data_IF_430193120605
#
_entry.id   IF_430193120605
#
_cell.length_a   1.000
_cell.length_b   1.000
_cell.length_c   1.000
_cell.angle_alpha   90.00
_cell.angle_beta   90.00
_cell.angle_gamma   90.00
#
_symmetry.space_group_name_H-M   'P 1'
#
loop_
_entity.id
_entity.type
_entity.pdbx_description
1 polymer ?
#
# COMPACT_ATOMS: atom_id res chain seq x y z
N UNK A 1 4.18 12.09 20.87
CA UNK A 1 4.60 11.64 19.35
C UNK A 1 3.60 10.57 18.97
N UNK A 2 2.65 10.15 18.47
CA UNK A 2 1.61 9.61 17.48
C UNK A 2 2.88 8.13 17.03
N UNK A 3 2.97 6.81 17.62
CA UNK A 3 3.72 5.75 16.82
C UNK A 3 3.24 5.50 15.59
N UNK A 4 3.81 5.30 13.96
CA UNK A 4 3.28 5.02 13.21
C UNK A 4 4.22 4.18 12.47
N UNK A 5 3.52 2.80 11.90
CA UNK A 5 4.09 1.83 11.42
C UNK A 5 3.60 1.63 10.01
N UNK A 6 4.11 1.22 8.90
CA UNK A 6 4.05 1.03 7.88
C UNK A 6 4.09 -0.21 7.41
N UNK A 7 3.35 -1.09 6.71
CA UNK A 7 3.59 -2.65 6.06
C UNK A 7 3.21 -2.49 4.60
N UNK A 8 4.42 -3.43 4.21
CA UNK A 8 3.90 -3.30 2.41
C UNK A 8 4.99 -4.23 2.17
N UNK A 9 5.14 -3.84 0.62
CA UNK A 9 5.68 -4.36 -0.23
C UNK A 9 7.25 -3.49 -0.38
N UNK A 10 7.90 -3.58 -1.38
CA UNK A 10 9.44 -2.62 -1.85
C UNK A 10 8.74 -1.13 -1.95
N UNK A 11 7.47 -1.14 -2.46
CA UNK A 11 7.08 0.51 -2.49
C UNK A 11 7.38 1.12 -0.72
N UNK A 12 6.79 0.75 0.10
CA UNK A 12 7.31 0.92 1.66
C UNK A 12 8.29 0.82 2.33
N UNK A 13 9.31 -0.36 1.67
CA UNK A 13 10.60 -1.32 2.00
C UNK A 13 11.64 0.45 1.39
N UNK A 14 11.32 0.81 0.36
CA UNK A 14 12.51 1.77 -0.08
C UNK A 14 11.81 2.97 -0.27
N UNK A 15 10.65 3.48 0.56
CA UNK A 15 10.57 4.65 0.92
C UNK A 15 11.49 5.28 2.33
N UNK A 16 12.49 5.25 1.79
CA UNK A 16 13.70 5.66 3.23
C UNK A 16 13.62 7.01 3.76
N UNK A 17 13.08 8.12 3.13
CA UNK A 17 12.39 9.14 3.52
C UNK A 17 11.48 9.34 4.47
N UNK A 18 10.64 8.05 4.91
CA UNK A 18 9.83 8.56 6.05
C UNK A 18 10.13 8.08 7.45
N UNK A 19 9.68 9.17 8.21
CA UNK A 19 10.37 8.84 9.28
C UNK A 19 9.50 8.02 10.13
N UNK A 20 8.93 7.03 9.86
CA UNK A 20 7.54 6.40 10.08
C UNK A 20 8.40 5.05 10.43
N UNK A 21 7.80 3.81 11.51
CA UNK A 21 8.23 2.34 11.39
C UNK A 21 8.34 1.63 10.60
N UNK A 22 9.03 0.90 9.38
CA UNK A 22 9.26 0.37 8.36
C UNK A 22 9.41 -1.27 8.46
N UNK A 23 7.57 -1.66 7.82
CA UNK A 23 7.57 -2.73 8.00
C UNK A 23 7.83 -3.48 6.86
N UNK A 24 8.20 -3.00 5.37
CA UNK A 24 8.08 -2.88 3.98
C UNK A 24 9.29 -4.05 4.03
N UNK A 25 8.87 -4.89 3.32
CA UNK A 25 10.17 -5.81 2.29
C UNK A 25 9.33 -6.07 0.65
N UNK A 26 10.84 -5.93 0.24
CA UNK A 26 10.93 -5.84 -1.50
C UNK A 26 10.43 -7.53 -1.42
N UNK A 27 9.46 -7.77 -2.49
CA UNK A 27 8.54 -8.88 -3.08
C UNK A 27 7.51 -9.60 -2.24
N UNK A 28 7.43 -8.93 -0.77
CA UNK A 28 5.76 -8.95 -0.31
C UNK A 28 4.53 -9.30 -0.81
N UNK A 29 4.04 -10.26 -0.68
CA UNK A 29 2.48 -10.11 -1.43
C UNK A 29 1.41 -10.12 -0.05
N UNK A 30 0.74 -9.82 -0.44
CA UNK A 30 -0.47 -10.06 0.74
C UNK A 30 -0.13 -10.85 1.80
N UNK A 31 -0.57 -11.95 1.47
CA UNK A 31 0.19 -13.11 2.50
C UNK A 31 1.52 -13.08 3.53
N UNK A 32 2.25 -12.49 2.81
CA UNK A 32 4.08 -12.38 3.48
C UNK A 32 3.49 -11.41 4.38
N UNK A 33 2.79 -10.25 4.31
CA UNK A 33 1.98 -9.32 5.36
C UNK A 33 1.33 -9.54 6.45
N UNK A 34 0.73 -10.66 6.31
CA UNK A 34 -0.59 -11.16 7.05
C UNK A 34 0.65 -11.93 7.85
N UNK A 35 1.22 -13.10 7.70
CA UNK A 35 2.19 -14.03 8.76
C UNK A 35 3.34 -13.02 9.13
N UNK A 36 3.97 -12.04 9.03
CA UNK A 36 4.64 -11.01 9.34
C UNK A 36 3.84 -10.39 10.79
N UNK A 37 2.73 -10.26 10.65
CA UNK A 37 1.97 -10.19 11.81
C UNK A 37 1.75 -10.97 12.79
N UNK A 38 0.76 -12.27 12.28
CA UNK A 38 0.65 -13.25 13.07
C UNK A 38 2.21 -13.63 13.99
N UNK A 39 3.17 -14.03 13.48
CA UNK A 39 4.30 -14.09 14.16
C UNK A 39 5.19 -13.38 14.61
N UNK A 40 4.75 -11.62 14.74
CA UNK A 40 5.32 -10.82 15.44
C UNK A 40 4.40 -9.60 16.36
N UNK A 41 3.54 -10.07 17.30
CA UNK A 41 3.01 -9.18 18.29
C UNK A 41 3.09 -8.13 18.61
N UNK A 42 4.37 -7.90 18.47
CA UNK A 42 5.47 -6.76 18.32
C UNK A 42 5.35 -5.35 17.81
N UNK A 43 4.16 -5.64 16.54
CA UNK A 43 4.11 -4.93 15.39
C UNK A 43 2.77 -3.87 15.85
N UNK A 44 2.80 -3.20 16.43
CA UNK A 44 1.72 -2.00 16.89
C UNK A 44 2.01 -0.59 16.75
N UNK A 45 0.91 0.23 16.85
CA UNK A 45 1.18 1.90 16.39
C UNK A 45 0.01 2.64 17.02
N UNK A 46 -0.04 4.07 16.87
CA UNK A 46 -1.04 4.47 16.94
C UNK A 46 -1.82 4.59 15.64
N UNK A 47 -0.91 5.37 14.59
CA UNK A 47 -1.80 4.65 12.93
C UNK A 47 -0.82 3.78 12.33
N UNK A 48 -1.69 3.09 11.98
CA UNK A 48 -0.86 1.64 10.77
C UNK A 48 -1.41 2.28 9.33
N UNK A 49 -0.37 2.19 8.65
CA UNK A 49 -0.13 2.51 6.97
C UNK A 49 -0.09 1.26 6.29
N UNK A 50 -1.11 0.53 5.19
CA UNK A 50 -0.45 -0.06 4.76
C UNK A 50 -0.46 -0.09 2.95
N UNK A 51 0.50 -1.08 2.50
CA UNK A 51 0.49 -0.93 1.17
C UNK A 51 1.06 -1.75 0.43
N UNK A 52 0.42 -2.68 -0.33
CA UNK A 52 0.79 -4.14 -0.42
C UNK A 52 -0.26 -5.01 -1.55
N UNK A 53 0.05 -5.83 -2.70
CA UNK A 53 -0.92 -6.51 -3.23
C UNK A 53 -0.61 -6.48 -4.90
N UNK A 54 0.72 -5.65 -5.29
CA UNK A 54 0.52 -5.73 -6.59
C UNK A 54 1.45 -6.68 -7.18
N UNK A 55 2.17 -7.23 -5.79
CA UNK A 55 2.91 -8.70 -6.11
C UNK A 55 2.16 -10.05 -5.97
N UNK A 56 0.69 -9.76 -5.79
CA UNK A 56 -0.31 -11.17 -5.87
C UNK A 56 -0.44 -11.07 -7.44
N UNK A 57 -0.67 -9.73 -7.88
CA UNK A 57 -0.87 -10.45 -9.67
C UNK A 57 0.46 -10.23 -10.34
N UNK A 58 1.48 -10.15 -9.98
CA UNK A 58 2.77 -10.34 -10.50
C UNK A 58 2.50 -11.99 -10.52
N UNK A 59 2.65 -12.24 -9.65
CA UNK A 59 2.41 -13.80 -9.15
C UNK A 59 1.35 -14.96 -9.32
N UNK A 60 0.39 -14.11 -10.30
CA UNK A 60 -0.81 -14.62 -10.97
C UNK A 60 -1.58 -15.35 -9.67
N UNK A 61 -1.35 -14.97 -8.57
CA UNK A 61 -2.31 -15.06 -7.18
C UNK A 61 -3.98 -14.79 -7.47
N UNK A 62 -5.09 -15.74 -7.23
CA UNK A 62 -6.22 -15.41 -7.26
C UNK A 62 -6.81 -14.24 -6.87
N UNK A 63 -7.58 -13.39 -7.15
CA UNK A 63 -7.98 -12.12 -6.40
C UNK A 63 -9.10 -12.09 -5.68
N UNK A 64 -9.85 -13.41 -5.75
CA UNK A 64 -10.54 -13.86 -4.35
C UNK A 64 -9.42 -13.94 -2.80
N UNK A 65 -8.69 -14.57 -3.42
CA UNK A 65 -7.06 -15.26 -2.28
C UNK A 65 -6.43 -14.04 -1.74
N UNK A 66 -6.12 -12.86 -2.88
CA UNK A 66 -5.59 -11.79 -2.66
C UNK A 66 -7.02 -10.57 -1.72
N UNK A 67 -7.88 -11.16 -1.55
CA UNK A 67 -9.13 -10.18 -0.88
C UNK A 67 -8.84 -10.70 0.56
N UNK A 68 -8.86 -12.46 0.42
CA UNK A 68 -9.18 -13.04 1.63
C UNK A 68 -8.02 -12.49 2.70
N UNK A 69 -6.41 -12.39 2.54
CA UNK A 69 -5.53 -12.36 3.00
C UNK A 69 -5.64 -10.74 3.37
N UNK A 70 -6.33 -9.56 2.55
CA UNK A 70 -6.30 -8.38 3.20
C UNK A 70 -6.92 -7.94 4.23
N UNK A 71 -8.42 -9.07 4.14
CA UNK A 71 -9.86 -8.98 5.30
C UNK A 71 -8.62 -9.38 6.59
N UNK A 72 -7.71 -10.46 6.31
CA UNK A 72 -7.06 -10.61 7.51
C UNK A 72 -6.26 -9.99 7.99
N UNK A 73 -5.33 -9.10 6.79
CA UNK A 73 -4.37 -8.35 7.03
C UNK A 73 -4.98 -6.93 7.98
N UNK A 74 -5.95 -6.32 7.32
CA UNK A 74 -6.61 -4.90 7.94
C UNK A 74 -7.66 -5.45 9.20
N UNK A 75 -7.90 -6.55 9.59
CA UNK A 75 -8.22 -7.32 11.24
C UNK A 75 -7.78 -6.89 12.11
N UNK A 76 -6.56 -7.87 11.40
CA UNK A 76 -5.14 -7.98 12.99
C UNK A 76 -4.89 -6.14 12.96
N UNK A 77 -4.43 -5.91 12.03
CA UNK A 77 -4.05 -4.22 12.03
C UNK A 77 -5.02 -3.20 13.01
N UNK A 78 -6.58 -3.36 12.55
CA UNK A 78 -7.73 -2.69 13.32
C UNK A 78 -7.52 -3.46 14.90
N UNK A 79 -6.62 -4.22 15.49
CA UNK A 79 -6.57 -5.24 17.05
C UNK A 79 -5.76 -4.16 17.39
N UNK A 80 -4.54 -3.56 16.45
CA UNK A 80 -3.08 -3.31 16.82
C UNK A 80 -3.24 -1.27 16.44
N UNK A 81 -3.51 -1.12 16.20
CA UNK A 81 -3.45 0.09 15.52
C UNK A 81 -5.33 1.03 16.05
N UNK A 82 -4.66 2.25 16.49
CA UNK A 82 -6.42 2.87 16.63
C UNK A 82 -6.86 3.82 15.61
N UNK A 83 -5.79 3.81 14.66
CA UNK A 83 -5.95 4.75 13.43
C UNK A 83 -6.11 3.50 11.95
N UNK A 84 -6.32 3.42 10.81
CA UNK A 84 -5.98 2.66 9.93
C UNK A 84 -5.92 3.70 8.56
N UNK A 85 -4.86 3.40 7.37
CA UNK A 85 -4.75 4.17 6.15
C UNK A 85 -4.61 2.52 5.30
N UNK A 86 -5.63 2.16 4.43
CA UNK A 86 -5.34 1.75 3.64
C UNK A 86 -4.73 2.48 2.25
N UNK A 87 -3.54 1.93 1.80
CA UNK A 87 -3.34 3.08 0.03
C UNK A 87 -3.66 2.29 -0.97
N UNK A 88 -4.00 3.00 -2.04
CA UNK A 88 -4.40 2.28 -2.85
C UNK A 88 -3.14 1.62 -3.92
N UNK A 89 -3.71 0.59 -4.33
CA UNK A 89 -2.50 -0.32 -5.02
C UNK A 89 -2.15 0.82 -6.37
N UNK A 90 -0.95 1.36 -6.51
CA UNK A 90 -0.12 1.96 -6.98
C UNK A 90 -0.28 1.41 -8.99
N UNK A 91 0.02 2.10 -9.89
CA UNK A 91 -0.24 1.32 -11.34
C UNK A 91 1.12 0.89 -11.54
N UNK A 92 1.06 0.32 -12.37
CA UNK A 92 2.60 -0.10 -13.02
C UNK A 92 2.53 0.34 -14.81
N UNK A 93 3.60 -0.54 -15.19
CA UNK A 93 4.07 0.01 -16.88
C UNK A 93 3.45 -1.03 -17.36
N UNK A 94 2.20 -2.28 -16.84
CA UNK A 94 1.63 -3.34 -17.89
C UNK A 94 0.23 -3.21 -17.53
N UNK A 95 -0.25 -2.35 -18.49
CA UNK A 95 -1.62 -2.56 -18.64
C UNK A 95 -2.76 -3.50 -18.03
N UNK A 96 -2.09 -4.66 -18.34
CA UNK A 96 -2.91 -6.04 -17.84
C UNK A 96 -3.19 -6.10 -16.49
N UNK A 97 -1.72 -5.67 -15.59
CA UNK A 97 -1.88 -5.51 -14.34
C UNK A 97 -2.40 -4.45 -14.01
N UNK A 98 -2.32 -3.26 -14.71
CA UNK A 98 -3.47 -1.97 -14.04
C UNK A 98 -4.75 -2.54 -14.04
N UNK A 99 -5.62 -3.27 -15.17
CA UNK A 99 -6.92 -3.57 -15.16
C UNK A 99 -7.09 -4.42 -13.55
N UNK A 100 -6.22 -5.18 -12.94
CA UNK A 100 -6.66 -5.69 -12.21
C UNK A 100 -6.66 -5.09 -10.49
N UNK A 101 -5.15 -3.73 -10.88
CA UNK A 101 -5.13 -2.79 -9.76
C UNK A 101 -6.18 -2.01 -9.60
N UNK A 102 -6.54 -1.43 -10.97
CA UNK A 102 -8.16 -0.71 -10.76
C UNK A 102 -9.61 -1.67 -10.03
N UNK A 103 -9.79 -2.75 -10.53
CA UNK A 103 -10.52 -4.07 -9.69
C UNK A 103 -10.14 -4.07 -8.56
N UNK A 104 -9.17 -4.08 -8.10
CA UNK A 104 -8.90 -4.10 -6.35
C UNK A 104 -9.12 -2.93 -5.76
N UNK A 105 -8.67 -1.72 -6.63
CA UNK A 105 -8.72 -0.71 -6.07
C UNK A 105 -10.15 -0.18 -5.33
N UNK A 106 -11.14 -0.49 -6.54
CA UNK A 106 -12.48 -0.45 -6.22
C UNK A 106 -12.92 -1.14 -5.12
N UNK A 107 -12.72 -2.30 -5.05
CA UNK A 107 -12.99 -3.31 -4.23
C UNK A 107 -12.26 -2.54 -2.52
N UNK A 108 -10.57 -2.18 -2.73
CA UNK A 108 -10.50 -1.89 -1.24
C UNK A 108 -11.08 -0.46 -1.17
N UNK A 109 -11.92 0.66 -1.66
CA UNK A 109 -12.35 2.19 -1.88
C UNK A 109 -14.12 1.43 -0.73
N UNK A 110 -14.31 0.31 -1.62
CA UNK A 110 -15.72 0.00 -1.16
C UNK A 110 -15.55 -0.80 0.18
N UNK A 111 -14.58 -1.69 0.35
CA UNK A 111 -14.45 -2.59 1.79
C UNK A 111 -14.18 -1.57 3.05
N UNK A 112 -13.51 -0.26 2.47
CA UNK A 112 -12.36 -0.01 3.57
C UNK A 112 -12.38 1.59 3.88
N UNK A 113 -13.51 2.48 3.09
CA UNK A 113 -14.00 3.81 2.59
C UNK A 113 -13.57 4.52 3.57
N UNK A 114 -13.60 4.60 4.76
CA UNK A 114 -13.23 5.53 5.76
C UNK A 114 -11.57 5.30 6.21
N UNK A 115 -11.05 4.22 5.80
CA UNK A 115 -9.11 3.90 5.94
C UNK A 115 -8.91 4.33 4.29
N UNK A 116 -9.70 4.08 3.47
CA UNK A 116 -8.96 3.91 2.01
C UNK A 116 -8.07 5.03 1.72
N UNK A 117 -7.03 5.59 1.23
CA UNK A 117 -6.14 6.78 0.45
C UNK A 117 -6.08 6.20 -0.62
N UNK A 118 -6.69 6.97 -2.08
CA UNK A 118 -6.18 7.05 -3.14
C UNK A 118 -5.33 7.79 -4.28
N UNK A 119 -4.06 6.93 -3.27
CA UNK A 119 -3.02 7.29 -4.52
C UNK A 119 -2.56 7.49 -5.92
N UNK A 120 -3.67 6.06 -6.44
CA UNK A 120 -3.23 5.18 -7.89
C UNK A 120 -3.63 6.85 -9.16
N UNK A 121 -4.59 7.70 -8.78
CA UNK A 121 -4.70 9.16 -9.86
C UNK A 121 -3.94 9.95 -9.44
N UNK A 122 -2.97 9.70 -9.03
CA UNK A 122 -1.66 10.73 -9.38
C UNK A 122 -0.82 9.87 -10.06
N UNK A 123 -0.37 8.77 -10.03
CA UNK A 123 0.61 7.79 -10.29
C UNK A 123 0.52 7.53 -12.10
N UNK A 124 -0.94 7.35 -11.98
CA UNK A 124 -1.56 6.83 -13.67
C UNK A 124 -1.75 7.86 -14.67
N UNK A 125 -1.50 7.57 -15.96
CA UNK A 125 -1.48 8.37 -17.42
C UNK A 125 -2.67 8.18 -17.43
N UNK A 126 -2.71 8.25 -19.02
CA UNK A 126 -4.20 8.12 -20.00
C UNK A 126 -4.09 7.02 -20.93
N UNK A 127 -2.34 6.32 -20.73
CA UNK A 127 -2.13 4.83 -21.45
C UNK A 127 -2.95 3.77 -20.71
N UNK A 128 -3.27 4.24 -18.97
CA UNK A 128 -3.58 3.32 -18.13
C UNK A 128 -1.83 2.52 -17.75
N UNK A 129 -1.15 3.47 -17.67
CA UNK A 129 0.59 3.45 -17.30
C UNK A 129 1.30 3.62 -16.42
N UNK A 130 2.10 3.67 -15.08
CA UNK A 130 2.70 4.43 -14.41
C UNK A 130 3.16 5.45 -15.28
N UNK A 131 2.88 6.79 -14.48
CA UNK A 131 3.49 8.27 -15.19
C UNK A 131 5.03 7.91 -15.36
N UNK A 132 5.78 7.84 -16.32
CA UNK A 132 7.20 8.10 -16.34
C UNK A 132 7.74 8.79 -15.88
N UNK A 133 7.57 9.87 -15.53
CA UNK A 133 8.20 10.91 -14.38
C UNK A 133 8.52 10.20 -12.70
N UNK A 134 7.96 9.52 -12.60
CA UNK A 134 7.57 8.93 -11.27
C UNK A 134 8.34 7.39 -11.07
N UNK A 135 8.66 7.17 -12.23
CA UNK A 135 9.39 5.73 -12.02
C UNK A 135 10.66 5.74 -13.06
N UNK A 136 11.69 4.47 -12.86
CA UNK A 136 12.61 4.02 -13.32
C UNK A 136 12.42 2.90 -13.96
N UNK A 137 11.68 1.76 -13.85
CA UNK A 137 11.57 0.38 -14.32
C UNK A 137 10.16 0.18 -14.53
N UNK A 138 8.90 1.26 -14.58
CA UNK A 138 7.91 0.84 -14.33
C UNK A 138 6.60 0.22 -13.45
N UNK A 139 7.19 0.00 -11.97
CA UNK A 139 6.90 -0.83 -10.70
C UNK A 139 6.91 0.19 -9.36
N UNK A 140 8.46 0.89 -9.86
CA UNK A 140 8.90 1.66 -8.38
C UNK A 140 9.11 2.87 -8.55
N UNK A 141 8.72 3.70 -7.67
CA UNK A 141 8.89 5.11 -7.22
C UNK A 141 10.38 5.45 -7.91
N UNK A 142 10.64 6.55 -8.40
CA UNK A 142 11.92 7.26 -7.93
C UNK A 142 11.71 8.16 -6.83
N UNK A 143 12.52 9.07 -6.81
CA UNK A 143 12.89 10.52 -5.98
C UNK A 143 11.53 11.57 -6.05
N UNK A 144 10.89 11.31 -7.16
CA UNK A 144 9.75 12.07 -7.63
C UNK A 144 8.72 11.53 -7.10
N UNK A 145 8.67 10.68 -7.33
CA UNK A 145 7.46 9.80 -6.90
C UNK A 145 7.55 9.87 -5.70
N UNK A 146 8.41 9.61 -5.06
CA UNK A 146 8.37 9.49 -3.32
C UNK A 146 7.94 10.83 -2.47
N UNK A 147 8.10 11.88 -3.55
CA UNK A 147 8.07 12.81 -3.08
C UNK A 147 6.31 13.56 -2.82
N UNK A 148 5.92 13.11 -3.99
CA UNK A 148 4.09 13.32 -4.17
C UNK A 148 3.79 12.27 -3.07
N UNK A 149 3.88 10.94 -3.22
CA UNK A 149 3.59 9.92 -2.16
C UNK A 149 3.35 10.40 -1.01
N UNK A 150 4.50 11.24 -0.42
CA UNK A 150 4.91 11.40 1.00
C UNK A 150 4.05 12.77 1.39
N UNK A 151 3.74 13.75 0.30
CA UNK A 151 3.05 15.04 0.66
C UNK A 151 1.59 14.69 0.62
N UNK A 152 1.40 13.72 -0.22
CA UNK A 152 -0.07 13.43 0.28
C UNK A 152 -0.50 12.49 0.94
N UNK A 153 0.44 11.47 1.67
CA UNK A 153 0.52 10.57 2.90
C UNK A 153 0.41 11.39 3.91
N UNK A 154 1.08 12.83 3.98
CA UNK A 154 1.62 13.78 5.39
C UNK A 154 0.26 14.54 5.42
N UNK A 155 -0.46 15.17 3.94
CA UNK A 155 -1.35 15.44 4.67
C UNK A 155 -2.48 14.69 5.09
N UNK A 156 -2.70 13.18 4.69
CA UNK A 156 -4.15 12.42 4.78
C UNK A 156 -3.76 12.30 6.87
N UNK A 157 -2.18 12.22 7.01
CA UNK A 157 -2.46 12.18 8.51
C UNK A 157 -2.26 13.03 9.15
N UNK A 158 -1.91 14.57 8.61
CA UNK A 158 -2.79 16.05 9.50
C UNK A 158 -4.12 15.55 9.74
N UNK A 159 -4.68 15.47 8.66
CA UNK A 159 -6.26 15.42 8.90
C UNK A 159 -6.84 14.04 9.93
N UNK A 160 -6.30 13.39 10.12
CA UNK A 160 -6.62 11.89 10.90
C UNK A 160 -5.55 11.74 12.44
N UNK A 161 -4.29 13.07 12.86
CA UNK A 161 -3.80 13.23 13.79
C UNK A 161 -5.10 13.85 14.91
#
# INVERSE_FOLDING_TARGET
>A
MNKIIMLGDSLIDWNYNSPYENYGKNGYRSRDVFWLLEANKDIFGDIGILLVGVNDFFTNMDFEKSKEYYVKIVNELRNRVKKLIVISLLPTDRKYINIKVEDFNNWLKNSYPNEFLNLYQYFIDENLEMKRVYTTDGIHLNHKGYEIFNKILDKRLQEIK
#
